data_IF_454729027579
#
_entry.id   IF_454729027579
#
_cell.length_a   1.000
_cell.length_b   1.000
_cell.length_c   1.000
_cell.angle_alpha   90.00
_cell.angle_beta   90.00
_cell.angle_gamma   90.00
#
_symmetry.space_group_name_H-M   'P 1'
#
loop_
_entity.id
_entity.type
_entity.pdbx_description
1 polymer ?
#
# COMPACT_ATOMS: atom_id res chain seq x y z
N UNK A 1 -5.37 1.45 -14.82
CA UNK A 1 -3.89 1.10 -14.72
C UNK A 1 -2.87 1.56 -13.43
N UNK A 2 -2.72 0.92 -12.34
CA UNK A 2 -2.07 1.06 -10.89
C UNK A 2 -0.76 1.90 -11.53
N UNK A 3 -0.38 2.90 -10.79
CA UNK A 3 -0.02 3.88 -10.59
C UNK A 3 2.03 3.26 -10.56
N UNK A 4 1.78 2.55 -9.52
CA UNK A 4 2.72 1.67 -9.33
C UNK A 4 2.67 0.03 -9.22
N UNK A 5 3.73 -0.86 -9.28
CA UNK A 5 4.20 -2.04 -9.42
C UNK A 5 3.96 -2.36 -7.40
N UNK A 6 3.61 -3.95 -7.58
CA UNK A 6 3.63 -3.80 -6.29
C UNK A 6 5.02 -4.14 -5.71
N UNK A 7 6.08 -4.36 -6.46
CA UNK A 7 7.55 -3.92 -5.93
C UNK A 7 8.01 -2.61 -5.46
N UNK A 8 7.75 -2.19 -6.19
CA UNK A 8 7.78 -0.19 -5.84
C UNK A 8 6.49 -0.19 -4.80
N UNK A 9 5.27 -0.60 -4.84
CA UNK A 9 4.46 -0.34 -3.37
C UNK A 9 5.29 -1.15 -1.72
N UNK A 10 6.32 -2.08 -2.04
CA UNK A 10 6.95 -2.56 -0.93
C UNK A 10 7.86 -2.00 -0.87
N UNK A 11 8.97 -1.00 -1.73
CA UNK A 11 9.81 -0.66 -1.22
C UNK A 11 9.38 0.86 -1.03
N UNK A 12 8.54 1.42 -1.56
CA UNK A 12 7.39 2.65 -0.73
C UNK A 12 7.45 2.86 0.64
N UNK A 13 6.45 1.28 1.08
CA UNK A 13 6.17 1.00 2.35
C UNK A 13 7.45 1.14 3.25
N UNK A 14 8.97 0.26 2.84
CA UNK A 14 9.50 0.44 3.49
C UNK A 14 10.45 1.48 3.60
N UNK A 15 10.37 2.49 2.73
CA UNK A 15 11.31 3.61 2.70
C UNK A 15 10.45 4.95 4.13
N UNK A 16 8.78 4.42 4.14
CA UNK A 16 8.55 5.13 4.79
C UNK A 16 8.27 5.11 5.95
N UNK A 17 8.13 3.29 6.56
CA UNK A 17 8.90 2.53 7.50
C UNK A 17 9.92 3.34 8.44
N UNK A 18 11.40 3.22 7.71
CA UNK A 18 12.45 3.80 8.33
C UNK A 18 12.58 5.26 8.69
N UNK A 19 11.53 6.00 7.69
CA UNK A 19 11.93 7.44 7.41
C UNK A 19 10.53 7.60 9.27
N UNK A 20 9.35 7.12 9.96
CA UNK A 20 8.88 6.82 10.60
C UNK A 20 10.01 6.52 11.81
N UNK A 21 10.71 5.66 11.70
CA UNK A 21 11.83 5.15 12.74
C UNK A 21 12.62 6.59 12.86
N UNK A 22 12.93 6.60 12.27
CA UNK A 22 14.11 8.21 12.29
C UNK A 22 13.48 8.88 12.66
N UNK A 23 12.00 9.29 12.41
CA UNK A 23 10.96 10.34 12.94
C UNK A 23 11.20 10.42 14.31
N UNK A 24 11.28 9.39 14.86
CA UNK A 24 10.32 8.77 16.61
C UNK A 24 11.57 8.40 16.98
N UNK A 25 12.96 8.05 16.96
CA UNK A 25 13.82 8.29 17.58
C UNK A 25 14.71 10.08 17.95
N UNK A 26 14.04 11.05 17.06
CA UNK A 26 14.12 12.15 16.47
C UNK A 26 13.57 13.21 17.96
N UNK A 27 12.62 12.46 18.78
CA UNK A 27 11.57 12.85 19.36
C UNK A 27 12.10 13.35 20.50
N UNK A 28 13.08 13.77 20.73
CA UNK A 28 13.97 14.56 22.00
C UNK A 28 14.26 15.95 21.94
N UNK A 29 13.83 16.78 21.32
CA UNK A 29 13.66 17.84 20.90
C UNK A 29 12.09 18.91 20.62
N UNK A 30 11.77 18.05 19.57
CA UNK A 30 10.26 19.06 19.22
C UNK A 30 9.09 18.63 18.76
N UNK A 31 8.80 18.08 19.99
CA UNK A 31 7.67 16.80 19.91
C UNK A 31 6.28 17.22 19.49
N UNK A 32 5.96 18.53 19.10
CA UNK A 32 4.65 18.85 18.37
C UNK A 32 4.43 18.57 16.76
N UNK A 33 5.62 19.52 16.24
CA UNK A 33 5.87 18.81 14.95
C UNK A 33 6.26 17.35 14.39
N UNK A 34 7.15 16.57 15.25
CA UNK A 34 7.32 15.59 14.83
C UNK A 34 6.03 14.49 14.59
N UNK A 35 5.25 14.91 15.77
CA UNK A 35 4.25 13.77 15.68
C UNK A 35 3.02 14.60 14.76
N UNK A 36 2.78 15.35 14.30
CA UNK A 36 2.53 15.88 12.89
C UNK A 36 2.77 15.05 11.67
N UNK A 37 3.95 15.25 11.86
CA UNK A 37 5.09 14.75 10.71
C UNK A 37 5.31 13.28 10.37
N UNK A 38 4.74 12.50 11.83
CA UNK A 38 4.89 10.82 11.49
C UNK A 38 3.36 10.56 11.44
N UNK A 39 2.74 11.02 12.16
CA UNK A 39 1.18 10.98 11.71
C UNK A 39 0.55 11.06 10.06
N UNK A 40 1.50 12.48 9.39
CA UNK A 40 1.20 11.92 7.64
C UNK A 40 2.14 11.15 6.99
N UNK A 41 3.01 10.77 7.59
CA UNK A 41 3.52 9.91 7.07
C UNK A 41 3.46 8.38 7.05
N UNK A 42 2.79 8.14 8.71
CA UNK A 42 1.96 6.64 9.28
C UNK A 42 0.46 7.03 7.64
N UNK A 43 -0.20 7.81 7.54
CA UNK A 43 -0.94 7.75 6.35
C UNK A 43 -0.71 7.75 5.13
N UNK A 44 0.39 7.96 4.72
CA UNK A 44 1.01 7.67 3.66
C UNK A 44 0.80 6.44 3.38
N UNK A 45 1.68 5.67 4.20
CA UNK A 45 2.10 4.01 4.54
C UNK A 45 0.47 3.47 4.40
N UNK A 46 -0.43 3.69 4.90
CA UNK A 46 -1.48 3.04 5.18
C UNK A 46 -2.23 3.20 3.70
N UNK A 47 -2.03 4.16 3.06
CA UNK A 47 -2.85 4.17 1.94
C UNK A 47 -1.76 3.26 0.70
N UNK A 48 -0.58 3.31 0.80
CA UNK A 48 0.29 2.46 0.07
C UNK A 48 0.14 1.03 0.46
N UNK A 49 -0.16 0.77 1.64
CA UNK A 49 -0.51 -0.51 1.90
C UNK A 49 -1.58 -1.01 1.50
N UNK A 50 -2.76 0.13 1.53
CA UNK A 50 -4.45 -0.84 0.88
C UNK A 50 -4.36 -0.94 -0.69
N UNK A 51 -3.24 0.07 -1.19
CA UNK A 51 -3.09 -0.52 -2.16
C UNK A 51 -2.52 -1.51 -2.85
N UNK A 52 -1.45 -2.40 -1.81
CA UNK A 52 -0.62 -3.43 -1.92
C UNK A 52 -1.83 -4.42 -1.95
N UNK A 53 -2.59 -4.16 -0.97
CA UNK A 53 -3.50 -5.36 -0.39
C UNK A 53 -4.78 -5.57 -1.54
N UNK A 54 -5.28 -4.64 -2.12
CA UNK A 54 -5.97 -4.62 -3.26
C UNK A 54 -5.44 -5.10 -4.57
N UNK A 55 -3.77 -4.89 -4.68
CA UNK A 55 -3.20 -5.60 -5.61
C UNK A 55 -2.74 -7.11 -5.58
N UNK A 56 -2.58 -7.61 -4.24
CA UNK A 56 -2.69 -8.46 -4.00
C UNK A 56 -3.98 -9.44 -4.04
N UNK A 57 -4.81 -8.50 -3.92
CA UNK A 57 -6.75 -9.33 -3.85
C UNK A 57 -6.84 -9.76 -5.60
N UNK A 58 -6.96 -8.93 -6.36
CA UNK A 58 -6.69 -9.03 -7.91
C UNK A 58 -5.78 -9.71 -8.59
N UNK A 59 -4.54 -9.97 -8.02
CA UNK A 59 -3.52 -10.69 -8.09
C UNK A 59 -4.25 -12.21 -7.91
N UNK A 60 -4.59 -12.28 -6.99
CA UNK A 60 -4.88 -13.90 -6.26
C UNK A 60 -6.43 -14.36 -6.85
N UNK A 61 -7.04 -13.07 -7.43
CA UNK A 61 -8.22 -13.38 -8.25
C UNK A 61 -8.71 -13.78 -9.22
N UNK A 62 -7.32 -13.70 -10.26
CA UNK A 62 -7.46 -14.23 -11.14
C UNK A 62 -6.77 -15.68 -11.88
N UNK A 63 -7.07 -16.86 -10.43
CA UNK A 63 -7.50 -17.98 -11.35
C UNK A 63 -8.87 -18.53 -11.09
N UNK A 64 -9.52 -18.75 -12.17
CA UNK A 64 -10.66 -18.94 -12.36
C UNK A 64 -11.94 -17.75 -12.55
N UNK A 65 -12.37 -16.94 -13.61
CA UNK A 65 -12.95 -16.70 -14.46
C UNK A 65 -13.30 -17.32 -15.76
N UNK A 66 -13.11 -18.83 -15.58
CA UNK A 66 -13.82 -19.32 -17.00
C UNK A 66 -15.22 -19.36 -16.82
N UNK A 67 -16.15 -18.40 -17.65
CA UNK A 67 -17.28 -18.39 -17.07
C UNK A 67 -17.64 -19.26 -18.74
N UNK A 68 -18.63 -20.83 -18.46
CA UNK A 68 -18.74 -21.37 -18.95
C UNK A 68 -19.89 -20.90 -20.42
N UNK A 69 -19.29 -20.54 -21.71
CA UNK A 69 -20.19 -20.44 -22.72
C UNK A 69 -21.65 -21.34 -22.55
N UNK A 70 -22.45 -19.83 -22.80
CA UNK A 70 -24.04 -20.64 -23.06
C UNK A 70 -23.88 -19.94 -25.12
N UNK A 71 -23.54 -21.66 -25.12
CA UNK A 71 -24.30 -21.18 -26.70
C UNK A 71 -25.32 -21.66 -26.59
N UNK A 72 -26.10 -20.78 -26.84
CA UNK A 72 -27.73 -20.72 -27.75
C UNK A 72 -27.69 -21.35 -28.92
N UNK A 73 -27.89 -22.66 -28.90
CA UNK A 73 -28.63 -22.96 -30.46
C UNK A 73 -30.10 -23.00 -30.11
N UNK A 74 -31.17 -22.14 -30.57
CA UNK A 74 -31.93 -22.36 -30.96
C UNK A 74 -32.71 -20.92 -31.64
#
# INVERSE_FOLDING_TARGET
MSLYTIDELKQKIRLLDEKIETAQSTVSFNGRAVSWQINELSKQRDRYQAMLDEMLAQSGQKVKKHRIKYARFS
#
